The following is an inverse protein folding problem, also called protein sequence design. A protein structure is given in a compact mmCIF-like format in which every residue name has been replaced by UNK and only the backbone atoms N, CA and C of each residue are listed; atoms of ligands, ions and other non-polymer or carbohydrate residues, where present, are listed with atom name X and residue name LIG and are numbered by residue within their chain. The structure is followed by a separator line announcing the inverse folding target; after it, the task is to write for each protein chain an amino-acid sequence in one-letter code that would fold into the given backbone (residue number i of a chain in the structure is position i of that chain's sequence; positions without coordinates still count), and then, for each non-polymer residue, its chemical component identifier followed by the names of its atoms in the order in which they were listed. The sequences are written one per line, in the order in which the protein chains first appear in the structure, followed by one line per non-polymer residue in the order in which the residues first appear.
data_IF_804409372944
#
_entry.id   IF_804409372944
#
_cell.length_a   1.000
_cell.length_b   1.000
_cell.length_c   1.000
_cell.angle_alpha   90.00
_cell.angle_beta   90.00
_cell.angle_gamma   90.00
#
_symmetry.space_group_name_H-M   'P 1'
#
loop_
_entity.id
_entity.type
_entity.pdbx_description
1 polymer ?
#
# COMPACT_ATOMS: atom_id res chain seq x y z
N UNK A 1 -6.55 -5.31 -32.67
CA UNK A 1 -5.01 -6.06 -32.58
C UNK A 1 -5.38 -7.15 -32.18
N UNK A 2 -5.71 -8.58 -32.27
CA UNK A 2 -5.82 -9.87 -31.18
C UNK A 2 -4.02 -10.21 -30.68
N UNK A 3 -4.34 -11.12 -29.93
CA UNK A 3 -3.05 -11.28 -28.90
C UNK A 3 -2.22 -11.89 -29.55
N UNK A 4 -2.39 -12.73 -30.83
CA UNK A 4 -1.84 -13.31 -32.08
C UNK A 4 -0.35 -11.98 -32.54
N UNK A 5 -1.09 -10.89 -32.71
CA UNK A 5 -0.95 -10.01 -33.15
C UNK A 5 0.92 -9.38 -32.40
N UNK A 6 0.76 -9.65 -31.39
CA UNK A 6 1.46 -8.84 -29.88
C UNK A 6 2.97 -8.72 -30.19
N UNK A 7 4.06 -8.11 -30.58
CA UNK A 7 5.36 -8.24 -30.51
C UNK A 7 5.72 -7.88 -29.50
N UNK A 8 6.74 -8.48 -28.82
CA UNK A 8 7.81 -8.10 -28.04
C UNK A 8 8.34 -6.19 -27.69
N UNK A 9 8.46 -6.19 -29.36
CA UNK A 9 8.57 -4.65 -30.02
C UNK A 9 7.52 -3.59 -29.47
N UNK A 10 6.28 -4.27 -30.06
CA UNK A 10 4.63 -3.25 -29.52
C UNK A 10 4.84 -3.45 -27.64
N UNK A 11 4.85 -4.59 -27.27
CA UNK A 11 4.78 -4.44 -25.70
C UNK A 11 6.15 -3.35 -25.27
N UNK A 12 6.98 -3.34 -25.55
CA UNK A 12 7.81 -2.30 -25.08
C UNK A 12 7.54 -0.84 -25.41
N UNK A 13 7.39 -0.43 -26.71
CA UNK A 13 6.10 0.85 -27.47
C UNK A 13 5.26 0.90 -26.11
N UNK A 14 4.73 0.07 -25.69
CA UNK A 14 3.69 0.11 -25.09
C UNK A 14 3.74 0.92 -23.42
N UNK A 15 5.16 0.66 -22.99
CA UNK A 15 5.04 0.53 -21.47
C UNK A 15 5.96 1.85 -21.92
N UNK A 16 7.04 2.29 -22.70
CA UNK A 16 7.45 3.54 -23.00
C UNK A 16 6.40 4.88 -23.17
N UNK A 17 5.66 4.25 -24.03
CA UNK A 17 4.44 5.14 -23.94
C UNK A 17 3.46 5.94 -22.99
N UNK A 18 3.31 4.65 -22.05
CA UNK A 18 2.86 4.93 -20.69
C UNK A 18 3.94 5.65 -20.03
N UNK A 19 4.87 5.89 -19.78
CA UNK A 19 6.16 6.90 -19.53
C UNK A 19 5.93 8.22 -19.75
N UNK A 20 5.76 8.04 -21.31
CA UNK A 20 5.91 9.51 -21.87
C UNK A 20 4.18 10.21 -21.49
N UNK A 21 3.07 9.32 -21.36
CA UNK A 21 1.77 9.79 -20.88
C UNK A 21 1.82 10.27 -19.12
N UNK A 22 2.75 10.12 -18.30
CA UNK A 22 3.34 10.52 -17.43
C UNK A 22 3.24 9.71 -16.25
N UNK A 23 2.89 8.46 -16.64
CA UNK A 23 3.07 7.08 -15.67
C UNK A 23 3.84 6.67 -15.06
N UNK A 24 3.89 6.72 -13.74
CA UNK A 24 4.95 6.78 -12.72
C UNK A 24 5.34 5.06 -13.21
N UNK A 25 6.92 4.80 -13.03
CA UNK A 25 7.64 3.35 -12.77
C UNK A 25 6.84 2.16 -12.25
N UNK A 26 6.26 2.44 -10.76
CA UNK A 26 5.77 1.73 -10.58
C UNK A 26 4.09 1.66 -10.98
N UNK A 27 3.79 2.43 -11.50
CA UNK A 27 2.03 1.90 -12.26
C UNK A 27 2.84 1.11 -13.00
N UNK A 28 3.76 1.57 -14.10
CA UNK A 28 4.38 0.99 -15.16
C UNK A 28 4.61 -0.74 -14.88
N UNK A 29 4.92 -0.98 -13.55
CA UNK A 29 5.92 -2.61 -13.06
C UNK A 29 4.30 -2.76 -12.55
N UNK A 30 3.48 -2.24 -12.18
CA UNK A 30 2.24 -2.95 -11.72
C UNK A 30 1.58 -3.52 -13.06
N UNK A 31 1.32 -2.57 -14.27
CA UNK A 31 0.30 -2.97 -15.46
C UNK A 31 1.75 -4.22 -16.45
N UNK A 32 2.32 -3.91 -16.09
CA UNK A 32 3.64 -5.55 -16.60
C UNK A 32 3.38 -6.66 -15.76
N UNK A 33 2.96 -6.47 -14.11
CA UNK A 33 2.82 -7.45 -13.01
C UNK A 33 1.03 -8.04 -13.49
N UNK A 34 0.37 -7.49 -14.48
CA UNK A 34 -0.90 -8.46 -14.60
C UNK A 34 -0.37 -8.43 -16.27
N UNK A 35 -0.52 -8.05 -17.12
CA UNK A 35 0.04 -8.32 -18.52
C UNK A 35 0.57 -9.51 -19.00
N UNK A 36 1.74 -9.75 -17.75
CA UNK A 36 2.90 -11.18 -18.37
C UNK A 36 2.41 -11.96 -17.78
N UNK A 37 1.82 -12.18 -16.65
CA UNK A 37 1.05 -14.08 -16.49
C UNK A 37 -0.13 -13.85 -17.53
N UNK A 38 -1.25 -12.94 -18.00
CA UNK A 38 -1.88 -13.10 -18.61
C UNK A 38 -1.86 -13.58 -20.31
N UNK A 39 -0.14 -12.63 -20.64
CA UNK A 39 0.50 -13.45 -22.03
C UNK A 39 1.21 -14.88 -21.35
N UNK A 40 1.29 -14.97 -20.57
CA UNK A 40 1.73 -16.60 -20.22
C UNK A 40 0.84 -17.56 -20.02
N UNK A 41 -0.42 -17.29 -19.71
CA UNK A 41 -1.87 -18.12 -19.60
C UNK A 41 -1.75 -18.71 -21.10
N UNK A 42 -1.86 -17.59 -22.09
CA UNK A 42 -1.65 -18.24 -23.28
C UNK A 42 -0.90 -18.57 -24.03
N UNK A 43 0.21 -18.72 -23.54
CA UNK A 43 1.66 -19.60 -24.10
C UNK A 43 1.28 -20.94 -23.52
N UNK A 44 0.88 -20.93 -22.50
CA UNK A 44 0.57 -22.53 -21.73
C UNK A 44 -0.76 -22.89 -22.20
N UNK A 45 -1.47 -22.37 -23.02
CA UNK A 45 -2.93 -23.15 -23.81
C UNK A 45 -2.44 -23.25 -25.07
N UNK A 46 -0.96 -23.10 -25.56
CA UNK A 46 -0.73 -22.95 -27.28
C UNK A 46 -1.26 -22.14 -27.88
N UNK A 47 -2.11 -21.27 -27.02
CA UNK A 47 -2.32 -20.15 -28.43
C UNK A 47 -1.37 -18.76 -28.96
N UNK A 48 0.05 -19.17 -28.07
CA UNK A 48 0.76 -18.29 -28.32
C UNK A 48 2.45 -19.04 -28.21
N UNK A 49 3.22 -18.59 -29.10
CA UNK A 49 4.73 -19.47 -28.94
C UNK A 49 5.20 -18.92 -28.32
N UNK A 50 5.39 -17.62 -27.68
CA UNK A 50 5.84 -16.62 -26.90
C UNK A 50 5.00 -15.79 -26.23
N UNK A 51 5.87 -15.44 -25.28
CA UNK A 51 4.75 -14.03 -24.06
C UNK A 51 5.96 -12.63 -24.77
N UNK A 52 5.19 -11.84 -25.00
CA UNK A 52 5.81 -10.70 -25.59
C UNK A 52 6.06 -9.49 -24.52
N UNK A 53 5.93 -9.96 -23.03
CA UNK A 53 6.17 -9.41 -21.91
C UNK A 53 7.18 -10.36 -20.95
N UNK A 54 7.45 -11.29 -21.59
CA UNK A 54 8.78 -12.06 -21.01
C UNK A 54 10.11 -10.94 -20.34
N UNK A 55 10.37 -9.94 -21.20
CA UNK A 55 11.43 -9.25 -21.30
C UNK A 55 11.97 -8.09 -20.17
N UNK A 56 12.87 -8.31 -19.66
CA UNK A 56 13.26 -7.32 -18.18
C UNK A 56 12.75 -6.07 -18.23
N UNK A 57 12.16 -5.29 -17.32
CA UNK A 57 11.98 -4.09 -17.62
C UNK A 57 12.99 -2.72 -17.21
N UNK A 58 14.21 -3.64 -16.80
CA UNK A 58 15.29 -2.90 -16.70
C UNK A 58 16.28 -2.78 -18.23
N UNK A 59 16.06 -1.28 -18.59
CA UNK A 59 16.75 -1.02 -19.96
C UNK A 59 15.40 -0.52 -20.53
N UNK A 60 14.05 -0.88 -20.30
CA UNK A 60 12.81 -0.41 -21.31
C UNK A 60 12.08 0.88 -21.05
N UNK A 61 12.11 1.12 -19.56
CA UNK A 61 11.50 2.03 -19.07
C UNK A 61 12.33 3.03 -17.76
N UNK A 62 13.14 3.99 -17.81
CA UNK A 62 13.84 4.63 -16.69
C UNK A 62 12.76 4.80 -15.19
N UNK A 63 13.56 4.06 -13.84
CA UNK A 63 12.98 4.14 -12.75
C UNK A 63 13.36 5.39 -12.33
N UNK A 64 12.24 6.30 -11.74
CA UNK A 64 11.81 7.82 -11.32
C UNK A 64 11.21 7.27 -10.07
N UNK A 65 11.29 6.17 -9.13
CA UNK A 65 10.59 5.86 -8.04
C UNK A 65 11.67 6.38 -7.07
N UNK A 66 11.10 7.69 -6.16
CA UNK A 66 11.72 8.55 -5.04
C UNK A 66 11.47 7.20 -4.29
N UNK A 67 12.81 7.37 -3.40
CA UNK A 67 12.74 6.47 -2.07
C UNK A 67 12.63 7.43 -1.16
N UNK A 68 11.57 7.01 -0.29
CA UNK A 68 11.23 6.96 1.12
C UNK A 68 11.57 7.44 2.49
N UNK A 69 12.34 8.27 2.95
CA UNK A 69 13.09 8.53 3.68
C UNK A 69 11.93 8.10 4.98
N UNK A 70 12.51 7.62 6.28
CA UNK A 70 11.94 7.11 7.33
C UNK A 70 11.99 8.65 8.39
N UNK A 71 10.81 9.39 8.59
CA UNK A 71 11.23 10.35 9.85
C UNK A 71 11.66 10.57 10.78
N UNK A 72 12.78 11.09 10.99
CA UNK A 72 13.53 11.16 12.27
C UNK A 72 12.86 11.86 13.40
N UNK A 73 13.61 10.76 14.67
CA UNK A 73 12.45 10.84 15.40
C UNK A 73 12.76 12.98 16.05
N UNK A 74 13.36 13.46 15.71
CA UNK A 74 13.36 15.01 15.99
C UNK A 74 12.36 15.74 14.85
N UNK A 75 12.19 15.51 13.71
CA UNK A 75 11.05 15.42 12.82
C UNK A 75 9.84 15.22 12.87
N UNK A 76 9.46 14.00 13.64
CA UNK A 76 8.57 13.86 14.64
C UNK A 76 7.66 14.50 15.33
N UNK A 77 8.67 14.53 16.61
CA UNK A 77 8.37 15.44 17.68
C UNK A 77 8.12 16.87 17.27
N UNK A 78 8.79 17.56 16.36
CA UNK A 78 8.55 18.91 15.88
C UNK A 78 6.95 18.54 15.40
N UNK A 79 6.67 17.58 14.72
CA UNK A 79 5.46 17.54 14.03
C UNK A 79 3.93 17.09 15.05
N UNK A 80 4.57 16.37 16.13
CA UNK A 80 3.50 16.36 17.09
C UNK A 80 3.24 17.46 17.67
N UNK A 81 4.31 18.17 18.04
CA UNK A 81 4.14 19.79 19.00
C UNK A 81 3.22 20.45 18.12
N UNK A 82 3.46 20.65 16.83
CA UNK A 82 2.79 21.29 15.95
C UNK A 82 1.11 20.85 15.31
N UNK A 83 1.13 20.08 15.93
CA UNK A 83 -0.12 18.95 15.81
C UNK A 83 -1.17 19.57 16.92
N UNK A 84 -0.53 19.22 18.44
CA UNK A 84 -0.89 19.51 19.76
C UNK A 84 -1.33 21.16 19.98
N UNK A 85 -0.46 22.12 19.48
CA UNK A 85 -0.32 23.15 19.61
C UNK A 85 -1.12 24.40 18.93
N UNK A 86 -1.45 23.65 17.64
CA UNK A 86 -2.62 23.91 16.63
C UNK A 86 -4.09 24.06 17.01
N UNK A 87 -4.89 24.80 16.44
CA UNK A 87 -6.15 24.82 16.74
C UNK A 87 -7.24 24.26 16.54
N UNK A 88 -6.89 23.78 14.74
CA UNK A 88 -7.29 22.64 14.29
C UNK A 88 -7.22 21.39 14.07
N UNK A 89 -6.16 21.04 13.81
CA UNK A 89 -5.58 19.99 14.02
C UNK A 89 -4.86 19.25 15.58
N UNK A 90 -5.23 19.77 16.59
CA UNK A 90 -5.18 19.31 17.93
C UNK A 90 -5.86 17.91 18.17
N UNK A 91 -7.05 18.09 17.96
CA UNK A 91 -8.14 16.71 18.08
C UNK A 91 -7.19 15.20 17.22
N UNK A 92 -6.31 15.87 16.29
CA UNK A 92 -6.16 14.32 15.65
C UNK A 92 -4.33 14.05 16.50
N UNK A 93 -3.61 14.61 17.29
CA UNK A 93 -2.71 14.57 18.32
C UNK A 93 -2.57 12.85 18.60
N UNK A 94 -3.96 12.63 19.30
CA UNK A 94 -3.82 10.87 19.81
C UNK A 94 -3.66 9.88 18.78
N UNK A 95 -4.49 10.35 17.80
CA UNK A 95 -4.06 9.53 16.41
C UNK A 95 -2.78 9.35 15.70
N UNK A 96 -2.39 10.64 15.66
CA UNK A 96 -0.99 10.33 14.56
C UNK A 96 -0.13 9.96 15.43
N UNK A 97 -0.06 10.68 16.98
CA UNK A 97 0.41 9.89 18.13
C UNK A 97 0.96 8.14 18.15
N UNK A 98 -0.47 6.99 18.54
CA UNK A 98 -0.69 6.17 18.28
C UNK A 98 0.39 5.39 16.99
N UNK A 99 -0.58 6.09 15.51
CA UNK A 99 0.37 6.14 14.27
C UNK A 99 2.09 5.60 14.52
N UNK A 100 2.38 6.49 15.30
CA UNK A 100 3.77 6.68 14.95
C UNK A 100 4.72 5.61 16.16
N UNK A 101 3.95 5.33 17.00
CA UNK A 101 4.75 4.45 18.65
C UNK A 101 3.98 2.84 18.31
N UNK A 102 2.78 2.62 17.34
CA UNK A 102 2.42 1.61 17.03
C UNK A 102 2.35 0.56 15.70
N UNK A 103 2.76 1.75 14.63
CA UNK A 103 3.06 1.66 13.17
C UNK A 103 1.91 0.11 12.65
N UNK A 104 0.44 0.81 13.17
CA UNK A 104 -0.54 0.23 12.52
C UNK A 104 -0.86 0.68 11.12
N UNK A 105 -1.39 -0.07 10.39
CA UNK A 105 -2.03 0.72 9.14
C UNK A 105 -3.62 1.15 9.67
N UNK A 106 -3.44 2.58 8.72
CA UNK A 106 -4.41 3.53 8.75
C UNK A 106 -5.90 2.42 9.12
N UNK A 107 -5.88 1.91 8.06
CA UNK A 107 -7.28 1.00 8.15
C UNK A 107 -7.27 -0.26 9.07
N UNK A 108 -6.15 0.01 9.97
CA UNK A 108 -6.46 -1.32 11.03
C UNK A 108 -7.03 -0.15 12.08
N UNK A 109 -6.46 0.99 12.34
CA UNK A 109 -6.43 2.16 13.19
C UNK A 109 -7.96 2.78 13.31
N UNK A 110 -8.75 2.80 11.63
CA UNK A 110 -10.39 3.18 11.55
C UNK A 110 -11.01 2.18 11.90
N UNK A 111 -10.27 0.97 12.30
CA UNK A 111 -11.73 -0.10 12.16
C UNK A 111 -11.96 -0.17 14.31
N UNK A 112 -10.74 0.35 15.10
CA UNK A 112 -10.14 -0.36 16.69
C UNK A 112 -11.83 -0.26 16.98
N UNK A 113 -12.15 -0.69 17.59
CA UNK A 113 -13.72 -0.70 18.81
C UNK A 113 -13.17 -1.19 20.21
N UNK A 114 -13.87 -0.42 21.11
CA UNK A 114 -13.44 -0.58 22.61
C UNK A 114 -13.10 -1.76 23.06
N UNK A 115 -13.59 -2.73 22.10
CA UNK A 115 -13.45 -3.68 22.66
C UNK A 115 -12.04 -4.62 22.07
N UNK A 116 -11.43 -3.99 21.43
CA UNK A 116 -10.03 -4.54 20.91
C UNK A 116 -9.24 -3.96 21.42
N UNK A 117 -8.74 -2.63 22.77
CA UNK A 117 -8.25 -2.11 23.16
C UNK A 117 -8.23 -2.43 24.75
N UNK A 118 -7.35 -3.07 25.44
CA UNK A 118 -7.21 -3.60 26.86
C UNK A 118 -6.42 -2.93 27.46
N UNK A 119 -6.94 -1.58 28.32
CA UNK A 119 -5.92 -0.67 28.97
C UNK A 119 -5.56 -1.03 30.47
N UNK A 120 -6.02 -2.66 30.59
CA UNK A 120 -5.53 -2.75 31.81
C UNK A 120 -4.13 -3.81 31.30
N UNK A 121 -4.15 -4.40 30.59
CA UNK A 121 -2.90 -5.35 29.97
C UNK A 121 -2.26 -4.31 28.77
N UNK A 122 -2.60 -3.04 28.39
CA UNK A 122 -1.61 -2.04 27.66
C UNK A 122 -1.89 -3.05 26.24
N UNK A 123 -2.86 -3.29 26.05
CA UNK A 123 -2.47 -4.16 24.63
C UNK A 123 -3.56 -4.10 23.58
N UNK A 124 -2.92 -3.61 22.57
CA UNK A 124 -3.88 -3.44 21.36
C UNK A 124 -4.43 -4.76 20.40
N UNK A 125 -5.38 -4.88 20.42
CA UNK A 125 -5.47 -6.58 19.29
C UNK A 125 -6.15 -5.67 17.79
N UNK A 126 -5.30 -6.10 17.52
CA UNK A 126 -5.92 -5.81 15.55
C UNK A 126 -6.15 -7.50 15.11
N UNK A 127 -7.14 -7.08 14.57
CA UNK A 127 -7.78 -8.71 14.25
C UNK A 127 -8.81 -8.13 12.83
N UNK A 128 -8.95 -6.69 12.56
CA UNK A 128 -10.19 -6.59 11.48
C UNK A 128 -9.59 -4.75 11.00
N UNK A 129 -10.07 -4.60 9.85
CA UNK A 129 -9.85 -3.35 9.18
C UNK A 129 -10.74 -2.70 8.77
N UNK A 130 -11.21 -1.13 9.01
CA UNK A 130 -12.26 -0.77 8.39
C UNK A 130 -11.34 -0.02 6.85
N UNK A 131 -12.39 -0.60 5.36
CA UNK A 131 -12.29 -0.50 4.22
C UNK A 131 -13.50 0.51 4.01
N UNK A 132 -12.65 1.61 3.03
CA UNK A 132 -13.63 2.35 2.46
C UNK A 132 -13.92 1.66 0.45
N UNK A 133 -15.35 1.12 0.05
CA UNK A 133 -15.09 0.42 -1.65
C UNK A 133 -15.51 1.65 -2.23
N UNK A 134 -15.39 1.88 -3.38
CA UNK A 134 -15.51 2.61 -4.64
C UNK A 134 -17.48 3.49 -4.62
N UNK A 135 -17.77 2.94 -3.75
CA UNK A 135 -19.54 2.90 -3.71
C UNK A 135 -19.78 3.47 -2.53
N UNK A 136 -18.52 3.95 -1.50
CA UNK A 136 -18.99 4.62 -0.64
C UNK A 136 -19.48 3.91 0.70
N UNK A 137 -19.20 2.26 0.30
CA UNK A 137 -19.96 1.77 1.69
C UNK A 137 -18.33 1.51 2.51
N UNK A 138 -18.87 1.37 3.45
CA UNK A 138 -17.89 0.88 4.81
C UNK A 138 -17.83 -0.55 4.82
N UNK A 139 -17.16 -1.27 4.79
CA UNK A 139 -16.59 -3.13 5.00
C UNK A 139 -15.59 -3.26 5.98
N UNK A 140 -16.26 -3.63 6.87
CA UNK A 140 -14.85 -4.41 8.00
C UNK A 140 -14.68 -5.72 7.09
N UNK A 141 -13.39 -5.60 6.60
CA UNK A 141 -12.63 -6.73 6.37
C UNK A 141 -11.65 -7.60 7.66
N UNK A 142 -12.06 -9.06 7.55
CA UNK A 142 -10.64 -9.75 8.76
C UNK A 142 -9.61 -9.36 8.34
N UNK A 143 -8.38 -9.72 9.08
CA UNK A 143 -6.95 -9.33 8.41
C UNK A 143 -7.08 -10.45 7.18
N UNK A 144 -6.00 -10.53 6.44
CA UNK A 144 -6.32 -11.76 5.12
C UNK A 144 -5.61 -12.86 5.71
N UNK A 145 -4.60 -13.59 6.85
CA UNK A 145 -4.55 -14.74 7.43
C UNK A 145 -4.29 -14.46 8.72
N UNK A 146 -3.86 -15.51 9.80
CA UNK A 146 -3.78 -15.32 11.06
C UNK A 146 -2.36 -14.36 11.30
N UNK A 147 -1.19 -13.78 10.26
CA UNK A 147 -0.55 -13.83 10.81
C UNK A 147 -0.45 -11.95 10.71
N UNK A 148 -1.68 -11.81 10.05
CA UNK A 148 -2.45 -10.64 10.13
C UNK A 148 -2.78 -10.28 11.83
N UNK A 149 -2.89 -10.80 12.17
CA UNK A 149 -3.68 -10.49 13.93
C UNK A 149 -2.39 -10.73 14.63
N UNK A 150 -2.86 -9.52 15.52
CA UNK A 150 -1.40 -9.43 16.08
C UNK A 150 -2.18 -8.64 17.56
N UNK A 151 -1.27 -8.93 18.60
CA UNK A 151 -1.62 -8.20 19.75
C UNK A 151 -0.14 -6.72 19.99
N UNK A 152 -0.53 -5.77 19.81
CA UNK A 152 0.90 -4.41 20.04
C UNK A 152 0.41 -4.02 21.38
N UNK A 153 1.78 -3.87 22.22
CA UNK A 153 1.96 -3.54 23.36
C UNK A 153 1.70 -1.65 23.30
N UNK A 154 1.04 -1.43 24.18
CA UNK A 154 1.03 0.07 24.19
C UNK A 154 1.44 0.78 24.90
N UNK A 155 2.57 1.84 25.02
CA UNK A 155 3.23 2.44 25.67
C UNK A 155 2.56 3.18 26.80
N UNK A 156 2.66 3.51 28.29
CA UNK A 156 2.59 4.31 28.93
C UNK A 156 1.90 5.57 28.67
N UNK A 157 2.50 6.36 27.95
CA UNK A 157 2.13 7.32 27.00
C UNK A 157 0.90 7.62 26.44
N UNK A 158 0.73 6.56 26.04
CA UNK A 158 -1.19 6.05 25.10
C UNK A 158 -1.85 5.40 25.56
N UNK A 159 -1.64 5.06 27.10
CA UNK A 159 -2.85 4.98 27.70
C UNK A 159 -3.27 5.74 29.21
N UNK A 160 -2.58 7.07 28.98
CA UNK A 160 -3.24 7.92 29.81
C UNK A 160 -4.19 9.25 29.18
#
# INVERSE_FOLDING_TARGET
MQIGDVKTSDAKLFLIKLQNDGKGHSTIKTVRGVLRPAFQMAVDDDALNKNPFGFALAGVVVNDSVTREAISKKQMNKFLKFIHDDNCYCKYYDVVYILFHTGIRISEFCGLTIRDVDLKNKILNIDHQLQRTSDMKYVIEKTKTNAGTRKLPMNDDVTE
#
